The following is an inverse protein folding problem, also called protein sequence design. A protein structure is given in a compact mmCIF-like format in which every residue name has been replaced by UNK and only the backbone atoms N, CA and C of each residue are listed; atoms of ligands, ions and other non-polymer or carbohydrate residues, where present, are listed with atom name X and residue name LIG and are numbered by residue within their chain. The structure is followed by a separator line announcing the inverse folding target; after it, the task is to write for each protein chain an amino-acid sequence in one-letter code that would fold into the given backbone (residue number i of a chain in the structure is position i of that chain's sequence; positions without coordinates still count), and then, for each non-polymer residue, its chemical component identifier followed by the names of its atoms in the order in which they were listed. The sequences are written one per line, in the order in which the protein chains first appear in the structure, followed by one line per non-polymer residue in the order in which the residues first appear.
data_IF_707053298725
#
_entry.id   IF_707053298725
#
_cell.length_a   1.000
_cell.length_b   1.000
_cell.length_c   1.000
_cell.angle_alpha   90.00
_cell.angle_beta   90.00
_cell.angle_gamma   90.00
#
_symmetry.space_group_name_H-M   'P 1'
#
loop_
_entity.id
_entity.type
_entity.pdbx_description
1 polymer ?
#
# COMPACT_ATOMS: atom_id res chain seq x y z
N UNK A 1 -18.45 77.67 -9.15
CA UNK A 1 -20.23 76.98 -9.16
C UNK A 1 -20.28 77.03 -10.43
N UNK A 2 -20.21 75.87 -11.46
CA UNK A 2 -21.27 75.38 -12.40
C UNK A 2 -20.81 74.03 -13.01
N UNK A 3 -21.71 73.08 -13.18
CA UNK A 3 -21.16 71.43 -13.21
C UNK A 3 -21.01 71.41 -14.97
N UNK A 4 -20.56 70.49 -15.60
CA UNK A 4 -20.48 69.37 -16.61
C UNK A 4 -20.52 68.34 -16.25
N UNK A 5 -21.44 67.51 -16.85
CA UNK A 5 -21.59 66.09 -17.10
C UNK A 5 -21.63 65.41 -18.23
N UNK A 6 -20.48 64.40 -18.57
CA UNK A 6 -20.05 64.26 -19.69
C UNK A 6 -20.60 62.42 -19.63
N UNK A 7 -21.62 61.96 -20.05
CA UNK A 7 -22.32 60.90 -20.38
C UNK A 7 -21.16 59.65 -21.51
N UNK A 8 -20.25 58.46 -21.33
CA UNK A 8 -19.97 58.03 -22.18
C UNK A 8 -20.90 56.31 -22.51
N UNK A 9 -20.81 56.46 -23.82
CA UNK A 9 -21.67 55.51 -25.04
C UNK A 9 -21.13 53.68 -24.81
N UNK A 10 -21.69 53.32 -24.64
CA UNK A 10 -21.34 51.39 -24.61
C UNK A 10 -21.16 51.33 -26.68
N UNK A 11 -20.04 50.64 -27.01
CA UNK A 11 -19.92 50.33 -27.99
C UNK A 11 -19.84 48.75 -27.94
N UNK A 12 -20.81 47.79 -28.74
CA UNK A 12 -20.68 46.54 -28.59
C UNK A 12 -20.77 46.06 -29.81
N UNK A 13 -19.27 45.14 -30.41
CA UNK A 13 -18.29 44.64 -31.48
C UNK A 13 -18.85 43.11 -31.11
N UNK A 14 -19.32 42.83 -32.09
CA UNK A 14 -19.58 41.63 -32.87
C UNK A 14 -18.63 41.12 -33.68
N UNK A 15 -17.71 40.49 -33.09
CA UNK A 15 -16.57 39.67 -33.95
C UNK A 15 -17.33 38.26 -34.53
N UNK A 16 -17.02 37.90 -36.18
CA UNK A 16 -17.38 37.10 -36.29
C UNK A 16 -15.93 36.17 -36.46
N UNK A 17 -15.80 35.18 -35.55
CA UNK A 17 -14.60 33.94 -35.40
C UNK A 17 -14.68 32.98 -36.13
N UNK A 18 -13.66 32.43 -37.15
CA UNK A 18 -13.60 30.99 -37.63
C UNK A 18 -13.79 29.57 -36.89
N UNK A 19 -14.11 28.70 -37.31
CA UNK A 19 -14.38 27.40 -36.68
C UNK A 19 -12.31 26.73 -37.19
N UNK A 20 -11.73 26.98 -36.37
CA UNK A 20 -10.59 26.50 -35.74
C UNK A 20 -10.77 25.09 -35.59
N UNK A 21 -10.41 24.29 -36.16
CA UNK A 21 -10.65 22.75 -35.93
C UNK A 21 -9.45 22.91 -34.77
N UNK A 22 -10.12 22.42 -33.49
CA UNK A 22 -9.50 22.05 -32.13
C UNK A 22 -8.80 20.46 -32.21
N UNK A 23 -7.52 20.44 -32.76
CA UNK A 23 -6.69 19.82 -32.67
C UNK A 23 -6.51 18.86 -31.17
N UNK A 24 -7.34 17.51 -31.09
CA UNK A 24 -7.50 17.04 -29.74
C UNK A 24 -6.43 16.68 -29.55
N UNK A 25 -5.93 17.20 -28.34
CA UNK A 25 -4.91 16.77 -27.32
C UNK A 25 -5.80 15.30 -26.83
N UNK A 26 -4.85 14.47 -27.04
CA UNK A 26 -5.25 13.15 -26.45
C UNK A 26 -5.14 13.56 -24.63
N UNK A 27 -5.89 13.41 -24.22
CA UNK A 27 -5.71 13.29 -22.49
C UNK A 27 -5.37 12.00 -22.20
N UNK A 28 -3.53 11.55 -22.05
CA UNK A 28 -2.88 10.75 -21.44
C UNK A 28 -3.99 10.42 -20.09
N UNK A 29 -4.52 9.54 -20.02
CA UNK A 29 -5.22 9.29 -18.48
C UNK A 29 -4.31 9.56 -17.81
N UNK A 30 -4.71 10.34 -16.68
CA UNK A 30 -3.68 10.78 -15.44
C UNK A 30 -2.90 9.70 -14.93
N UNK A 31 -1.54 9.54 -14.59
CA UNK A 31 -1.02 8.56 -14.24
C UNK A 31 -1.25 8.21 -13.10
N UNK A 32 -1.84 6.59 -12.81
CA UNK A 32 -2.21 5.98 -11.64
C UNK A 32 -1.17 6.59 -10.59
N UNK A 33 -1.86 6.94 -9.40
CA UNK A 33 -1.14 7.06 -8.32
C UNK A 33 -0.39 5.78 -8.00
N UNK A 34 1.14 5.49 -7.65
CA UNK A 34 1.94 4.28 -7.03
C UNK A 34 1.40 3.69 -6.51
N UNK A 35 1.04 4.95 -5.25
CA UNK A 35 0.52 4.14 -4.37
C UNK A 35 -0.83 3.27 -4.25
N UNK A 36 -2.00 3.79 -5.29
CA UNK A 36 -3.10 2.81 -5.20
C UNK A 36 -2.60 1.82 -6.35
N UNK A 37 -1.79 1.82 -7.32
CA UNK A 37 -1.37 0.75 -7.82
C UNK A 37 -1.09 -0.70 -6.85
N UNK A 38 -0.18 0.03 -5.67
CA UNK A 38 0.35 -1.20 -4.99
C UNK A 38 -0.98 -1.35 -3.96
N UNK A 39 -1.98 -0.54 -3.72
CA UNK A 39 -3.13 -0.85 -2.69
C UNK A 39 -3.81 -2.14 -3.42
N UNK A 40 -4.18 -1.90 -4.61
CA UNK A 40 -4.37 -2.68 -5.56
C UNK A 40 -4.14 -4.27 -5.89
N UNK A 41 -2.18 -4.15 -6.10
CA UNK A 41 -1.93 -5.68 -5.70
C UNK A 41 -2.04 -5.90 -3.84
N UNK A 42 -2.09 -5.42 -3.63
CA UNK A 42 -1.91 -5.83 -2.20
C UNK A 42 -3.42 -6.69 -2.15
N UNK A 43 -4.42 -6.32 -2.31
CA UNK A 43 -5.36 -6.56 -1.69
C UNK A 43 -5.82 -7.81 -3.25
N UNK A 44 -5.47 -7.84 -4.63
CA UNK A 44 -4.98 -9.12 -5.32
C UNK A 44 -4.21 -9.85 -4.60
N UNK A 45 -3.39 -10.21 -3.90
CA UNK A 45 -2.23 -10.80 -2.83
C UNK A 45 -2.97 -11.46 -1.64
N UNK A 46 -4.26 -10.80 -1.08
CA UNK A 46 -4.94 -10.99 0.29
C UNK A 46 -5.73 -11.62 -0.05
N UNK A 47 -6.52 -11.36 -1.42
CA UNK A 47 -7.76 -12.51 -1.84
C UNK A 47 -7.46 -13.69 -2.17
N UNK A 48 -6.11 -13.85 -2.69
CA UNK A 48 -5.53 -15.33 -3.12
C UNK A 48 -4.88 -16.18 -1.88
N UNK A 49 -4.64 -15.56 -1.00
CA UNK A 49 -3.66 -16.07 0.01
C UNK A 49 -4.67 -16.75 0.61
N UNK A 50 -3.75 -17.96 1.17
CA UNK A 50 -4.53 -18.96 1.91
C UNK A 50 -4.51 -18.57 3.40
N UNK A 51 -5.34 -18.77 4.74
CA UNK A 51 -5.21 -18.69 6.13
C UNK A 51 -5.43 -16.89 6.18
N UNK A 52 -5.65 -16.26 4.96
CA UNK A 52 -5.48 -14.67 5.35
C UNK A 52 -6.99 -14.38 5.97
N UNK A 53 -6.88 -14.44 7.19
CA UNK A 53 -8.14 -14.35 8.41
C UNK A 53 -8.51 -12.79 8.21
N UNK A 54 -9.45 -11.97 8.77
CA UNK A 54 -9.58 -10.69 8.49
C UNK A 54 -8.53 -9.60 9.29
N UNK A 55 -8.57 -10.37 10.43
CA UNK A 55 -7.38 -9.45 11.44
C UNK A 55 -5.75 -9.78 11.37
N UNK A 56 -5.27 -11.20 10.46
CA UNK A 56 -4.38 -11.17 9.73
C UNK A 56 -4.14 -9.97 8.46
N UNK A 57 -5.41 -10.09 7.72
CA UNK A 57 -5.26 -9.01 6.42
C UNK A 57 -5.59 -7.97 6.86
N UNK A 58 -6.01 -7.41 8.10
CA UNK A 58 -5.81 -5.65 9.10
C UNK A 58 -4.48 -5.69 9.64
N UNK A 59 -4.06 -6.22 10.13
CA UNK A 59 -2.53 -5.83 10.09
C UNK A 59 -1.69 -5.73 9.43
N UNK A 60 -1.78 -6.74 8.30
CA UNK A 60 -0.83 -6.77 6.96
C UNK A 60 -0.80 -5.24 6.03
N UNK A 61 -2.15 -5.09 6.28
CA UNK A 61 -2.13 -3.39 5.32
C UNK A 61 -1.86 -2.66 6.18
N UNK A 62 -2.14 -2.54 7.72
CA UNK A 62 -1.78 -1.44 8.49
C UNK A 62 0.04 -1.26 8.21
N UNK A 63 0.93 -2.11 8.66
CA UNK A 63 2.15 -2.62 8.25
C UNK A 63 2.43 -1.93 7.02
N UNK A 64 1.76 -1.95 5.54
CA UNK A 64 2.22 -1.93 4.26
C UNK A 64 1.38 -0.28 4.27
N UNK A 65 0.38 0.07 4.54
CA UNK A 65 0.37 1.61 4.53
C UNK A 65 1.11 2.06 5.66
N UNK A 66 1.64 1.88 6.52
CA UNK A 66 2.84 2.30 7.60
C UNK A 66 3.96 2.80 7.01
N UNK A 67 4.65 1.54 6.23
CA UNK A 67 5.30 1.01 5.26
C UNK A 67 5.23 2.57 3.88
N UNK A 68 4.25 2.90 3.29
CA UNK A 68 4.09 3.52 2.36
C UNK A 68 4.27 5.06 2.99
N UNK A 69 3.82 5.58 4.15
CA UNK A 69 3.83 6.69 4.60
C UNK A 69 5.21 7.43 4.66
N UNK A 70 5.99 6.09 5.66
CA UNK A 70 7.13 6.45 6.24
C UNK A 70 8.13 6.24 4.74
N UNK A 71 8.32 5.21 3.80
CA UNK A 71 9.25 5.75 2.62
C UNK A 71 9.31 7.15 1.96
N UNK A 72 7.74 7.74 2.08
CA UNK A 72 7.27 9.42 1.20
C UNK A 72 7.60 10.50 2.10
N UNK A 73 7.63 10.40 3.20
CA UNK A 73 7.29 11.32 4.09
C UNK A 73 8.43 12.33 4.28
N UNK A 74 9.40 12.10 3.76
CA UNK A 74 10.64 12.91 3.36
C UNK A 74 10.63 14.08 1.84
N UNK A 75 9.36 13.78 0.95
CA UNK A 75 9.06 14.20 -0.37
C UNK A 75 8.70 15.51 0.02
N UNK A 76 7.90 15.72 1.23
CA UNK A 76 6.97 17.11 1.26
C UNK A 76 7.70 17.45 3.04
N UNK A 77 8.00 18.58 3.07
CA UNK A 77 8.16 19.37 4.44
C UNK A 77 6.54 19.43 5.26
N UNK A 78 5.73 19.22 4.76
CA UNK A 78 4.83 19.57 5.11
C UNK A 78 3.89 18.23 6.37
N UNK A 79 4.87 16.63 5.49
CA UNK A 79 4.39 16.02 6.86
C UNK A 79 5.49 15.35 7.44
N UNK A 80 5.14 14.97 8.90
CA UNK A 80 6.58 14.49 9.88
C UNK A 80 6.27 12.38 9.99
N UNK A 81 7.48 12.18 10.05
CA UNK A 81 7.32 10.59 10.50
C UNK A 81 6.47 10.61 11.66
N UNK A 82 5.53 9.51 11.63
CA UNK A 82 4.37 9.26 12.84
C UNK A 82 4.99 8.20 13.73
N UNK A 83 6.09 7.64 13.60
CA UNK A 83 7.13 6.44 13.75
C UNK A 83 6.63 6.38 15.69
N UNK A 84 7.47 7.69 15.92
CA UNK A 84 7.24 8.41 17.40
C UNK A 84 5.76 8.46 18.36
N UNK A 85 4.82 8.16 16.96
CA UNK A 85 3.09 8.32 17.80
C UNK A 85 2.76 7.06 18.22
N UNK A 86 3.90 5.94 17.43
CA UNK A 86 3.32 4.35 17.40
C UNK A 86 3.54 3.72 18.02
N UNK A 87 5.42 3.62 17.86
CA UNK A 87 6.17 2.46 18.54
C UNK A 87 7.04 3.40 18.72
N UNK A 88 7.46 3.32 20.52
CA UNK A 88 8.51 3.72 21.61
C UNK A 88 10.02 3.44 21.10
N UNK A 89 9.73 2.26 20.46
CA UNK A 89 11.18 1.05 20.45
C UNK A 89 11.59 1.29 19.29
N UNK A 90 11.23 2.14 18.14
CA UNK A 90 11.10 1.81 16.61
C UNK A 90 12.01 3.19 16.30
N UNK A 91 13.15 2.82 15.64
CA UNK A 91 13.79 3.81 15.13
C UNK A 91 14.22 3.74 13.82
N UNK A 92 13.28 4.55 12.60
CA UNK A 92 13.84 4.55 11.38
C UNK A 92 14.67 5.23 10.56
N UNK A 93 15.48 4.69 9.56
CA UNK A 93 16.46 5.23 9.14
C UNK A 93 16.18 7.23 8.44
N UNK A 94 16.81 7.86 8.36
CA UNK A 94 16.69 8.97 7.91
C UNK A 94 17.33 9.45 6.66
N UNK A 95 16.78 10.08 5.76
CA UNK A 95 17.37 9.82 4.53
C UNK A 95 18.61 11.38 4.39
N UNK A 96 19.58 11.34 3.45
CA UNK A 96 20.29 12.21 3.58
C UNK A 96 19.97 13.47 2.87
N UNK A 97 19.45 14.83 3.52
CA UNK A 97 18.56 15.45 2.81
C UNK A 97 19.44 16.59 1.92
N UNK A 98 20.82 16.47 1.62
CA UNK A 98 22.08 16.75 1.09
C UNK A 98 21.82 16.10 -0.74
N UNK A 99 20.82 15.33 -0.63
CA UNK A 99 21.07 13.96 -1.83
C UNK A 99 20.01 13.77 -2.44
N UNK A 100 19.86 14.02 -3.77
CA UNK A 100 18.38 13.49 -4.34
C UNK A 100 18.02 12.33 -4.49
N UNK A 101 16.69 11.98 -4.22
CA UNK A 101 15.66 10.74 -4.23
C UNK A 101 14.40 10.89 -4.59
N UNK A 102 14.36 9.62 -5.44
CA UNK A 102 12.92 9.28 -6.57
C UNK A 102 12.01 9.07 -5.19
N UNK A 103 11.10 9.35 -4.62
CA UNK A 103 10.39 8.34 -3.95
C UNK A 103 9.37 7.72 -4.34
N UNK A 104 9.27 7.34 -5.33
CA UNK A 104 8.44 6.79 -5.89
C UNK A 104 9.55 4.75 -6.50
N UNK A 105 10.30 5.49 -6.27
CA UNK A 105 11.39 4.03 -6.44
C UNK A 105 11.48 3.60 -4.87
N UNK A 106 11.78 4.72 -3.66
CA UNK A 106 11.55 3.96 -2.30
C UNK A 106 10.37 3.46 -2.03
N UNK A 107 9.38 3.75 -2.28
CA UNK A 107 8.19 3.47 -1.93
C UNK A 107 7.66 1.95 -2.86
N UNK A 108 8.08 2.12 -4.06
CA UNK A 108 8.35 1.05 -4.82
C UNK A 108 9.16 -0.63 -4.30
N UNK A 109 10.63 -0.32 -3.40
CA UNK A 109 11.25 -0.91 -3.27
C UNK A 109 10.80 -1.36 -2.03
N UNK A 110 10.39 -0.36 -0.74
CA UNK A 110 9.25 -0.56 0.15
C UNK A 110 8.28 -1.70 0.03
N UNK A 111 7.54 -0.98 -0.37
CA UNK A 111 6.64 -2.21 -0.73
C UNK A 111 6.28 -3.17 -1.34
N UNK A 112 7.38 -3.76 -2.33
CA UNK A 112 7.55 -4.70 -2.41
C UNK A 112 8.32 -5.96 -1.54
N UNK A 113 9.17 -5.13 -0.95
CA UNK A 113 9.66 -6.28 0.20
C UNK A 113 8.39 -6.59 1.13
N UNK A 114 7.70 -5.16 2.05
CA UNK A 114 6.83 -5.92 2.48
C UNK A 114 6.30 -6.38 2.46
N UNK A 115 5.29 -6.66 1.17
CA UNK A 115 4.47 -7.66 1.01
C UNK A 115 4.97 -9.14 0.34
N UNK A 116 6.04 -8.79 -0.06
CA UNK A 116 6.86 -10.11 0.39
C UNK A 116 7.05 -10.37 1.75
N UNK A 117 7.76 -10.27 2.80
CA UNK A 117 7.48 -10.06 3.75
C UNK A 117 6.63 -11.11 4.54
N UNK A 118 5.15 -10.17 4.25
CA UNK A 118 4.40 -10.97 4.64
C UNK A 118 3.61 -11.73 4.30
N UNK A 119 3.33 -12.03 2.67
CA UNK A 119 3.06 -12.99 2.07
C UNK A 119 4.04 -14.28 1.57
N UNK A 120 5.26 -14.78 2.22
CA UNK A 120 6.02 -15.49 1.67
C UNK A 120 5.40 -16.79 1.28
N UNK A 121 4.92 -16.90 2.44
CA UNK A 121 4.16 -18.13 2.70
C UNK A 121 3.08 -18.60 1.54
N UNK A 122 2.55 -17.85 0.99
CA UNK A 122 1.68 -18.27 0.02
C UNK A 122 2.36 -18.75 -1.93
N UNK A 123 3.77 -18.80 -1.26
CA UNK A 123 4.58 -19.13 -2.64
C UNK A 123 3.98 -18.35 -3.94
N UNK A 124 3.37 -17.40 -3.74
CA UNK A 124 2.82 -16.59 -5.11
C UNK A 124 3.39 -15.29 -5.23
N UNK A 125 4.35 -15.20 -5.07
CA UNK A 125 4.97 -13.36 -4.94
C UNK A 125 5.56 -13.11 -6.58
N UNK A 126 5.27 -13.86 -7.28
CA UNK A 126 5.81 -13.16 -8.77
C UNK A 126 5.21 -12.03 -9.34
N UNK A 127 3.96 -11.32 -8.96
CA UNK A 127 2.99 -10.74 -9.47
C UNK A 127 3.78 -9.82 -8.80
N UNK A 128 4.23 -9.71 -7.32
CA UNK A 128 5.02 -8.70 -6.63
C UNK A 128 6.19 -8.24 -7.54
N UNK A 129 6.99 -8.71 -8.13
CA UNK A 129 7.81 -9.02 -8.92
C UNK A 129 7.95 -8.43 -9.93
N UNK A 130 6.68 -8.81 -10.69
CA UNK A 130 6.71 -8.27 -11.65
C UNK A 130 6.16 -6.70 -11.76
N UNK A 131 5.48 -5.95 -10.83
CA UNK A 131 4.93 -4.77 -10.29
C UNK A 131 6.07 -4.05 -9.93
N UNK A 132 7.29 -4.55 -9.42
CA UNK A 132 8.04 -4.27 -8.78
C UNK A 132 8.58 -3.18 -9.44
N UNK A 133 9.47 -4.37 -10.81
CA UNK A 133 10.43 -4.32 -12.01
C UNK A 133 9.44 -3.20 -13.16
N UNK A 134 7.95 -3.29 -12.80
CA UNK A 134 7.43 -2.33 -14.34
C UNK A 134 7.49 -0.92 -13.54
N UNK A 135 7.58 -0.49 -12.13
CA UNK A 135 7.62 0.75 -12.00
C UNK A 135 8.95 1.08 -11.45
N UNK A 136 10.09 -0.26 -11.79
CA UNK A 136 11.67 0.06 -11.47
C UNK A 136 11.80 0.83 -12.89
N UNK A 137 11.38 0.26 -14.13
CA UNK A 137 12.13 0.28 -15.04
C UNK A 137 11.34 1.89 -15.53
N UNK A 138 9.83 1.97 -15.04
CA UNK A 138 9.42 3.10 -15.85
C UNK A 138 9.97 4.49 -15.14
N UNK A 139 10.73 4.36 -13.40
CA UNK A 139 11.28 5.43 -13.28
C UNK A 139 12.67 5.55 -13.39
N UNK A 140 13.54 4.40 -13.34
CA UNK A 140 15.03 4.45 -13.90
C UNK A 140 15.53 4.69 -14.71
N UNK A 141 14.48 4.59 -15.79
CA UNK A 141 14.66 4.97 -17.47
C UNK A 141 15.46 6.19 -17.68
N UNK A 142 14.91 7.37 -16.71
CA UNK A 142 15.63 8.84 -16.56
C UNK A 142 16.50 9.51 -15.43
N UNK A 143 16.81 8.71 -14.66
CA UNK A 143 17.85 8.36 -13.57
C UNK A 143 18.83 8.30 -13.44
N UNK A 144 20.17 8.61 -12.75
CA UNK A 144 21.44 7.94 -12.80
C UNK A 144 21.01 7.19 -11.84
N UNK A 145 22.15 6.06 -12.01
CA UNK A 145 21.66 4.86 -11.30
C UNK A 145 21.92 4.89 -9.59
N UNK A 146 23.18 6.09 -9.37
CA UNK A 146 23.24 6.36 -8.34
C UNK A 146 21.86 6.65 -7.40
N UNK A 147 20.69 7.41 -8.15
CA UNK A 147 19.94 8.51 -7.84
C UNK A 147 18.57 7.09 -7.46
N UNK A 148 18.55 6.17 -8.55
CA UNK A 148 17.92 4.82 -8.23
C UNK A 148 18.33 4.13 -6.97
N UNK A 149 20.03 3.61 -6.96
CA UNK A 149 20.05 2.46 -6.00
C UNK A 149 19.78 3.28 -4.03
N UNK A 150 20.34 4.24 -4.49
CA UNK A 150 20.09 4.87 -3.31
C UNK A 150 18.43 4.99 -2.32
N UNK A 151 17.63 5.40 -3.70
CA UNK A 151 16.45 5.52 -3.42
C UNK A 151 15.60 4.13 -3.01
N UNK A 152 15.78 2.69 -3.74
CA UNK A 152 15.38 1.81 -3.45
C UNK A 152 16.17 1.29 -2.28
N UNK A 153 17.39 1.53 -2.00
CA UNK A 153 18.19 0.92 -0.41
C UNK A 153 17.72 1.85 0.19
N UNK A 154 17.36 3.14 0.66
CA UNK A 154 16.01 3.58 1.93
C UNK A 154 14.55 3.09 1.96
N UNK A 155 13.70 2.90 0.75
CA UNK A 155 12.84 2.22 0.53
C UNK A 155 13.03 0.62 1.25
N UNK A 156 14.05 0.40 0.94
CA UNK A 156 13.89 -1.14 1.47
C UNK A 156 14.45 -1.38 3.10
N UNK A 157 15.21 -0.18 3.19
CA UNK A 157 15.54 -0.09 4.83
C UNK A 157 14.88 0.40 5.96
N UNK A 158 13.40 1.14 5.44
CA UNK A 158 12.60 1.53 6.15
C UNK A 158 11.39 0.49 5.91
N UNK A 159 10.93 -0.17 5.15
CA UNK A 159 10.31 -2.14 5.34
C UNK A 159 11.28 -3.25 5.75
N UNK A 160 12.73 -3.15 5.76
CA UNK A 160 12.42 -3.92 6.96
C UNK A 160 13.02 -4.01 8.40
N UNK A 161 12.86 -2.71 8.52
CA UNK A 161 13.22 -2.02 9.82
C UNK A 161 11.49 -2.10 10.72
N UNK A 162 10.46 -1.99 9.63
CA UNK A 162 8.98 -1.95 9.64
C UNK A 162 8.62 -3.47 9.74
N UNK A 163 9.41 -4.33 8.81
CA UNK A 163 8.63 -5.78 9.09
C UNK A 163 9.72 -6.14 10.34
N UNK A 164 10.85 -5.99 10.66
CA UNK A 164 11.53 -6.11 12.36
C UNK A 164 10.77 -6.13 13.09
N UNK A 165 9.83 -4.92 13.05
CA UNK A 165 9.22 -4.39 14.53
C UNK A 165 8.22 -5.40 14.26
N UNK A 166 7.45 -5.22 13.73
CA UNK A 166 6.25 -6.15 13.06
C UNK A 166 6.40 -7.43 13.75
N UNK A 167 7.51 -8.41 14.35
CA UNK A 167 7.65 -9.65 14.79
C UNK A 167 7.27 -9.31 16.30
N UNK A 168 7.43 -8.10 16.47
CA UNK A 168 7.24 -7.97 17.96
C UNK A 168 6.37 -8.08 18.80
N UNK A 169 4.97 -7.70 17.88
CA UNK A 169 3.57 -7.49 18.38
C UNK A 169 2.43 -9.06 18.69
N UNK A 170 3.10 -10.03 18.69
CA UNK A 170 2.69 -11.36 18.97
C UNK A 170 2.09 -11.71 17.55
N UNK A 171 1.56 -11.01 16.45
CA UNK A 171 0.92 -11.50 15.61
C UNK A 171 1.73 -11.96 14.44
N UNK A 172 3.33 -12.20 14.10
CA UNK A 172 4.10 -12.77 13.28
C UNK A 172 3.67 -14.18 12.71
N UNK A 173 3.04 -13.95 11.64
CA UNK A 173 2.74 -15.37 11.44
C UNK A 173 1.28 -16.33 11.61
N UNK A 174 0.84 -15.01 12.22
CA UNK A 174 -0.76 -15.44 12.85
C UNK A 174 -1.54 -16.03 12.38
N UNK A 175 -1.32 -16.34 10.59
CA UNK A 175 -2.14 -16.94 9.98
C UNK A 175 -2.07 -18.83 10.34
N UNK A 176 -0.90 -19.30 11.20
CA UNK A 176 -1.10 -20.47 11.45
C UNK A 176 -1.38 -20.52 13.03
N UNK A 177 -1.71 -19.98 13.62
CA UNK A 177 -1.96 -20.01 14.94
C UNK A 177 -3.66 -19.11 15.23
N UNK A 178 -4.52 -18.74 14.09
CA UNK A 178 -6.00 -17.89 14.34
C UNK A 178 -6.65 -19.04 15.00
N UNK A 179 -6.59 -20.49 14.89
CA UNK A 179 -7.57 -21.48 15.23
C UNK A 179 -7.52 -22.38 16.26
N UNK A 180 -6.91 -22.43 17.33
CA UNK A 180 -6.58 -23.13 17.95
C UNK A 180 -7.26 -24.52 18.74
N UNK A 181 -6.60 -25.59 18.06
CA UNK A 181 -7.84 -26.79 17.98
C UNK A 181 -8.12 -27.40 19.35
N UNK A 182 -7.49 -26.41 20.74
CA UNK A 182 -7.61 -27.17 21.75
C UNK A 182 -8.48 -25.88 22.73
N UNK A 183 -8.84 -24.77 21.97
CA UNK A 183 -9.80 -23.78 22.34
C UNK A 183 -11.23 -24.33 22.35
N UNK A 184 -11.76 -25.02 23.68
CA UNK A 184 -12.87 -25.20 24.27
C UNK A 184 -14.21 -24.06 24.27
N UNK A 185 -14.80 -23.75 23.95
CA UNK A 185 -16.09 -22.57 23.67
C UNK A 185 -16.75 -22.50 24.48
N UNK A 186 -16.69 -21.56 25.84
CA UNK A 186 -17.85 -21.60 26.49
C UNK A 186 -19.49 -21.79 26.41
N UNK A 187 -20.32 -22.35 27.28
CA UNK A 187 -21.82 -22.75 26.90
C UNK A 187 -22.65 -21.95 28.15
N UNK A 188 -23.40 -21.22 27.60
CA UNK A 188 -24.28 -21.05 28.29
C UNK A 188 -25.55 -19.86 27.84
N UNK A 189 -26.51 -19.88 28.52
CA UNK A 189 -27.85 -18.66 28.37
C UNK A 189 -27.28 -17.25 27.86
N UNK A 190 -26.88 -17.04 26.98
CA UNK A 190 -26.81 -15.56 26.69
C UNK A 190 -25.47 -15.11 25.68
N UNK A 191 -25.05 -16.43 25.99
CA UNK A 191 -23.55 -16.40 25.47
C UNK A 191 -23.61 -16.68 23.71
N UNK A 192 -22.63 -16.22 22.70
CA UNK A 192 -22.64 -16.30 21.46
C UNK A 192 -22.40 -18.21 21.29
N UNK A 193 -23.23 -18.10 19.93
CA UNK A 193 -23.15 -19.73 19.54
C UNK A 193 -23.12 -19.32 18.15
N UNK A 194 -22.43 -20.00 17.42
CA UNK A 194 -22.47 -20.12 16.05
C UNK A 194 -23.69 -20.69 15.21
N UNK A 195 -24.11 -19.56 14.40
CA UNK A 195 -25.72 -19.11 13.78
C UNK A 195 -25.59 -21.01 12.63
N UNK A 196 -24.49 -21.89 12.63
CA UNK A 196 -25.06 -22.82 12.05
C UNK A 196 -23.77 -23.93 12.50
N UNK A 197 -24.50 -25.41 12.75
CA UNK A 197 -23.74 -26.56 13.11
C UNK A 197 -22.63 -26.59 12.04
N UNK A 198 -22.59 -26.71 11.24
CA UNK A 198 -21.51 -26.13 10.30
C UNK A 198 -20.03 -25.75 10.03
N UNK A 199 -20.62 -24.37 10.71
CA UNK A 199 -19.98 -23.25 11.16
C UNK A 199 -18.62 -23.77 12.44
N UNK A 200 -19.24 -25.12 13.02
CA UNK A 200 -18.40 -25.57 14.14
C UNK A 200 -17.53 -26.19 13.28
N UNK A 201 -17.93 -27.03 12.03
CA UNK A 201 -17.18 -27.73 11.01
C UNK A 201 -15.82 -26.86 10.25
N UNK A 202 -16.21 -26.01 9.81
CA UNK A 202 -15.83 -24.98 8.81
C UNK A 202 -14.48 -24.33 10.34
N UNK A 203 -14.20 -23.80 11.33
CA UNK A 203 -12.97 -23.96 11.95
C UNK A 203 -12.11 -24.95 12.49
N UNK A 204 -12.84 -26.28 12.14
CA UNK A 204 -12.17 -27.35 12.91
C UNK A 204 -11.41 -28.07 11.58
N UNK A 205 -11.99 -27.79 10.59
CA UNK A 205 -11.71 -28.63 8.76
C UNK A 205 -10.98 -27.94 7.63
N UNK A 206 -10.27 -26.45 8.64
CA UNK A 206 -9.30 -25.87 7.60
C UNK A 206 -7.88 -26.46 8.41
N UNK A 207 -8.21 -26.95 9.69
CA UNK A 207 -6.89 -27.12 10.78
C UNK A 207 -6.75 -28.84 10.36
N UNK A 208 -7.63 -29.45 9.52
CA UNK A 208 -7.42 -31.17 9.40
C UNK A 208 -6.95 -31.23 8.38
N UNK A 209 -7.66 -30.12 7.11
CA UNK A 209 -7.29 -30.70 5.39
C UNK A 209 -6.12 -30.09 5.14
N UNK A 210 -5.25 -29.68 6.06
CA UNK A 210 -3.50 -29.55 5.80
C UNK A 210 -2.49 -30.15 6.40
N UNK A 211 -2.87 -31.32 6.95
CA UNK A 211 -2.27 -32.41 7.12
C UNK A 211 -2.31 -33.91 6.56
N UNK A 212 -3.39 -33.76 5.26
CA UNK A 212 -3.53 -34.70 4.40
C UNK A 212 -3.46 -34.19 3.12
N UNK A 213 -2.96 -33.63 2.36
CA UNK A 213 -2.07 -33.48 0.80
C UNK A 213 -1.01 -33.30 0.96
N UNK A 214 -0.05 -34.05 1.54
CA UNK A 214 1.22 -34.30 1.15
C UNK A 214 1.30 -35.58 -0.16
N UNK A 215 0.43 -36.32 -0.37
CA UNK A 215 -0.04 -37.27 -0.84
C UNK A 215 -0.93 -37.63 -1.61
N UNK A 216 -1.25 -36.84 -2.87
CA UNK A 216 -1.62 -37.28 -4.03
C UNK A 216 -1.16 -36.32 -5.01
N UNK A 217 -0.45 -37.23 -6.42
CA UNK A 217 -0.31 -36.31 -7.46
C UNK A 217 -1.10 -35.02 -8.20
#
# INVERSE_FOLDING_TARGET
MLKQVIRFTIFLVWGYGCPGLAQSTSTQSPAEPIATTWADMTVRIMTKAPKNTPTYGSRAIGYLGLTMYETVVYSSPKYRSVIQKIADTLSLPKPDLTKTYCWELALNAGQAYMLKALYAYTEKTQPIDSLAEAVHQRYAAQLSPAIVERSEQFGRSIAEKIYAWSKTDGGHEGYDRNFPKDYVRPIGTGLWVPPNCWAVQYQNTYASKLGAESNVF
#
